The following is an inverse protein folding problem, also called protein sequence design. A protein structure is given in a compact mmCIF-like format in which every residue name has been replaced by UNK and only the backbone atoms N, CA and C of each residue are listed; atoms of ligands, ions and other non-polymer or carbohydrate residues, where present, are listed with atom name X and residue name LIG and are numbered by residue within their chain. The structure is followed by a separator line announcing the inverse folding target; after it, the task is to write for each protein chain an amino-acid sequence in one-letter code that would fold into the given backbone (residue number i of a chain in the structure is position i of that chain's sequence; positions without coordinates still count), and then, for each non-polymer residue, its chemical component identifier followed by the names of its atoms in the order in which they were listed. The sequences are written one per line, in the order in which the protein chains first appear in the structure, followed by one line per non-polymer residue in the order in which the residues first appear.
data_IF_154627668921
#
_entry.id   IF_154627668921
#
_cell.length_a   1.000
_cell.length_b   1.000
_cell.length_c   1.000
_cell.angle_alpha   90.00
_cell.angle_beta   90.00
_cell.angle_gamma   90.00
#
_symmetry.space_group_name_H-M   'P 1'
#
loop_
_entity.id
_entity.type
_entity.pdbx_description
1 polymer ?
#
# COMPACT_ATOMS: atom_id res chain seq x y z
N UNK A 1 36.68 -28.00 6.40
CA UNK A 1 35.69 -28.50 6.02
C UNK A 1 34.69 -26.84 6.36
N UNK A 2 34.11 -26.31 5.90
CA UNK A 2 33.22 -25.27 6.48
C UNK A 2 32.83 -25.21 7.17
N UNK A 3 32.80 -24.08 8.35
CA UNK A 3 31.96 -24.00 9.94
C UNK A 3 30.84 -23.70 9.28
N UNK A 4 29.91 -24.34 9.61
CA UNK A 4 28.32 -23.71 9.62
C UNK A 4 28.09 -23.19 10.99
N UNK A 5 27.53 -21.68 10.53
CA UNK A 5 27.13 -21.16 11.42
C UNK A 5 25.75 -20.47 11.95
N UNK A 6 25.44 -20.80 10.65
CA UNK A 6 23.56 -20.28 11.30
C UNK A 6 22.54 -21.23 11.79
N UNK A 7 21.94 -20.03 12.21
CA UNK A 7 21.19 -21.04 13.58
C UNK A 7 19.54 -21.59 12.94
N UNK A 8 19.62 -21.88 11.60
CA UNK A 8 18.73 -22.30 10.88
C UNK A 8 18.97 -23.65 9.99
N UNK A 9 18.41 -24.56 9.87
CA UNK A 9 18.55 -26.40 9.47
C UNK A 9 18.06 -26.01 8.33
N UNK A 10 16.90 -25.39 7.66
CA UNK A 10 16.63 -25.21 6.57
C UNK A 10 15.41 -24.24 5.80
N UNK A 11 15.07 -24.29 4.93
CA UNK A 11 14.50 -23.05 4.74
C UNK A 11 13.06 -22.94 5.38
N UNK A 12 12.64 -23.94 5.96
CA UNK A 12 11.36 -23.96 6.54
C UNK A 12 11.19 -23.08 8.02
N UNK A 13 12.41 -22.66 8.53
CA UNK A 13 12.66 -22.19 9.47
C UNK A 13 12.88 -20.35 9.13
N UNK A 14 12.81 -20.36 8.03
CA UNK A 14 12.47 -19.29 7.39
C UNK A 14 11.39 -18.65 7.49
N UNK A 15 10.40 -19.35 7.05
CA UNK A 15 9.08 -19.10 7.18
C UNK A 15 8.61 -19.29 8.28
N UNK A 16 7.83 -17.70 8.13
CA UNK A 16 7.08 -16.60 8.82
C UNK A 16 5.35 -16.49 8.75
N UNK A 17 4.88 -16.45 9.15
CA UNK A 17 3.66 -16.28 9.00
C UNK A 17 3.73 -14.32 8.83
N UNK A 18 3.39 -14.25 7.36
CA UNK A 18 3.46 -12.65 6.70
C UNK A 18 2.05 -12.22 6.61
N UNK A 19 0.79 -12.92 7.46
CA UNK A 19 -0.64 -12.34 7.40
C UNK A 19 -0.85 -11.05 8.16
N UNK A 20 0.47 -10.81 8.84
CA UNK A 20 0.32 -9.71 9.64
C UNK A 20 1.43 -8.63 9.15
N UNK A 21 1.96 -8.68 8.02
CA UNK A 21 2.86 -7.96 7.37
C UNK A 21 2.13 -6.93 7.17
N UNK A 22 2.50 -5.73 7.27
CA UNK A 22 1.53 -4.18 6.93
C UNK A 22 1.30 -4.36 5.06
N UNK A 23 2.47 -4.62 4.32
CA UNK A 23 2.60 -5.31 2.56
C UNK A 23 1.25 -6.03 2.58
N UNK A 24 1.40 -7.32 3.55
CA UNK A 24 0.34 -8.41 2.96
C UNK A 24 -1.05 -7.73 3.38
N UNK A 25 -1.73 -7.17 4.31
CA UNK A 25 -2.87 -6.43 4.49
C UNK A 25 -2.61 -5.33 3.60
N UNK A 26 -2.22 -4.65 3.39
CA UNK A 26 -2.53 -3.75 2.46
C UNK A 26 -2.52 -3.85 1.30
N UNK A 27 -1.87 -5.35 0.47
CA UNK A 27 -2.38 -5.90 -0.46
C UNK A 27 -3.88 -6.66 -0.33
N UNK A 28 -4.29 -6.69 0.30
CA UNK A 28 -5.36 -8.10 0.62
C UNK A 28 -6.19 -6.48 0.58
N UNK A 29 -6.31 -5.16 1.10
CA UNK A 29 -7.49 -4.38 0.98
C UNK A 29 -7.41 -3.74 -0.60
N UNK A 30 -6.46 -3.85 -1.26
CA UNK A 30 -6.17 -3.36 -2.81
C UNK A 30 -6.76 -4.03 -3.29
N UNK A 31 -6.94 -5.79 -3.41
CA UNK A 31 -7.72 -6.79 -3.94
C UNK A 31 -9.10 -6.71 -3.24
N UNK A 32 -8.99 -6.41 -1.93
CA UNK A 32 -10.57 -6.10 -2.00
C UNK A 32 -11.77 -5.14 -2.64
N UNK A 33 -11.01 -3.95 -3.13
CA UNK A 33 -11.48 -3.32 -4.07
C UNK A 33 -12.15 -3.65 -5.41
N UNK A 34 -10.96 -4.51 -5.86
CA UNK A 34 -11.32 -5.06 -7.40
C UNK A 34 -12.91 -6.24 -7.10
N UNK A 35 -12.38 -6.66 -6.12
CA UNK A 35 -13.71 -7.43 -5.98
C UNK A 35 -15.12 -7.16 -5.88
N UNK A 36 -15.05 -5.96 -4.73
CA UNK A 36 -16.16 -4.85 -4.26
C UNK A 36 -16.69 -4.42 -5.63
N UNK A 37 -15.95 -4.07 -6.74
CA UNK A 37 -16.57 -3.40 -7.34
C UNK A 37 -16.99 -4.05 -8.67
N UNK A 38 -16.74 -5.71 -8.64
CA UNK A 38 -17.07 -6.42 -10.23
C UNK A 38 -15.90 -6.15 -10.70
N UNK A 39 -14.40 -5.58 -10.03
CA UNK A 39 -13.36 -5.07 -11.65
C UNK A 39 -14.04 -3.88 -12.42
N UNK A 40 -14.94 -3.20 -11.95
CA UNK A 40 -14.97 -2.00 -13.27
C UNK A 40 -14.11 -0.86 -12.77
N UNK A 41 -13.15 -1.21 -11.12
CA UNK A 41 -11.94 -0.37 -11.14
C UNK A 41 -11.59 -1.30 -10.52
N UNK A 42 -10.54 -1.67 -10.28
CA UNK A 42 -9.44 -2.36 -9.16
C UNK A 42 -7.64 -1.66 -8.62
N UNK A 43 -7.31 -2.14 -7.62
CA UNK A 43 -6.80 -1.47 -6.65
C UNK A 43 -5.05 -2.33 -7.47
N UNK A 44 -4.16 -1.46 -7.71
CA UNK A 44 -2.83 -2.41 -7.93
C UNK A 44 -1.96 -1.69 -7.65
N UNK A 45 -1.16 -2.12 -6.21
CA UNK A 45 -0.04 -2.01 -6.01
C UNK A 45 1.52 -1.57 -6.47
N UNK A 46 1.73 -0.62 -5.96
CA UNK A 46 3.15 -0.32 -7.07
C UNK A 46 3.89 -0.49 -5.82
N UNK A 47 5.40 -1.36 -6.08
CA UNK A 47 6.81 -1.03 -5.08
C UNK A 47 7.53 -0.51 -5.47
N UNK A 48 8.62 0.42 -4.95
CA UNK A 48 9.48 1.35 -4.76
C UNK A 48 10.90 1.44 -3.70
N UNK A 49 11.52 1.48 -4.29
CA UNK A 49 12.47 1.21 -3.16
C UNK A 49 13.04 2.89 -3.23
N UNK A 50 12.82 3.13 -2.11
CA UNK A 50 13.34 4.91 -1.28
C UNK A 50 14.90 4.71 -1.19
N UNK A 51 15.75 5.92 -2.09
CA UNK A 51 16.95 6.22 -2.39
C UNK A 51 16.99 7.53 -1.42
N UNK A 52 16.24 8.32 -1.14
CA UNK A 52 16.27 9.24 -0.81
C UNK A 52 16.47 9.50 1.08
N UNK A 53 18.03 10.37 1.17
CA UNK A 53 18.55 9.72 2.60
C UNK A 53 17.53 10.67 3.70
N UNK A 54 16.67 11.47 3.18
CA UNK A 54 15.60 12.46 4.32
C UNK A 54 14.39 11.60 4.64
N UNK A 55 14.44 10.26 3.95
CA UNK A 55 13.28 9.71 4.51
C UNK A 55 14.03 8.56 5.01
N UNK A 56 12.80 8.00 6.53
CA UNK A 56 13.61 7.34 7.60
C UNK A 56 13.39 5.62 6.84
N UNK A 57 12.61 5.22 5.85
CA UNK A 57 11.92 3.93 5.17
C UNK A 57 12.55 3.85 3.97
N UNK A 58 13.20 2.41 4.21
CA UNK A 58 13.97 1.86 2.86
C UNK A 58 12.92 1.42 1.84
N UNK A 59 11.58 1.85 2.05
CA UNK A 59 10.54 1.12 1.09
C UNK A 59 8.98 1.82 1.47
N UNK A 60 8.56 1.81 -0.21
CA UNK A 60 7.28 2.63 -0.35
C UNK A 60 6.84 1.52 -1.07
N UNK A 61 5.02 0.74 -0.71
CA UNK A 61 3.96 0.32 -1.58
C UNK A 61 2.93 1.60 -1.77
N UNK A 62 2.50 1.96 -2.95
CA UNK A 62 2.02 3.04 -3.49
C UNK A 62 0.29 1.98 -3.86
N UNK A 63 -0.56 2.61 -3.36
CA UNK A 63 -2.24 2.17 -3.77
C UNK A 63 -2.51 3.00 -4.51
N UNK A 64 -2.44 2.45 -6.00
CA UNK A 64 -3.49 3.21 -7.12
C UNK A 64 -4.46 2.56 -7.59
N UNK A 65 -5.61 3.31 -7.51
CA UNK A 65 -6.84 2.49 -8.03
C UNK A 65 -6.69 2.65 -9.64
N UNK A 66 -6.67 1.94 -10.43
CA UNK A 66 -6.61 1.60 -11.80
C UNK A 66 -8.66 1.79 -12.29
N UNK A 67 -8.83 2.87 -13.55
CA UNK A 67 -9.96 2.46 -13.96
C UNK A 67 -10.18 2.36 -15.77
N UNK A 68 -9.91 0.62 -15.82
CA UNK A 68 -9.86 0.51 -17.09
C UNK A 68 -11.06 0.69 -18.26
N UNK A 69 -11.87 1.45 -17.93
CA UNK A 69 -12.87 2.69 -18.98
C UNK A 69 -12.48 3.62 -19.41
N UNK A 70 -11.39 4.44 -18.31
CA UNK A 70 -11.17 5.87 -18.62
C UNK A 70 -9.45 5.60 -19.30
N UNK A 71 -9.58 4.39 -20.09
CA UNK A 71 -7.86 4.19 -20.68
C UNK A 71 -6.97 4.19 -19.70
N UNK A 72 -7.22 2.85 -18.76
CA UNK A 72 -6.48 2.89 -17.63
C UNK A 72 -6.31 3.95 -16.65
N UNK A 73 -6.51 4.59 -16.65
CA UNK A 73 -6.95 6.48 -15.97
C UNK A 73 -5.97 5.28 -14.41
N UNK A 74 -5.26 5.84 -13.58
CA UNK A 74 -4.84 5.69 -12.51
C UNK A 74 -4.21 6.38 -11.76
N UNK A 75 -4.85 6.32 -10.20
CA UNK A 75 -5.15 7.30 -8.93
C UNK A 75 -4.66 7.05 -7.92
N UNK A 76 -3.45 7.65 -7.35
CA UNK A 76 -2.96 7.35 -6.01
C UNK A 76 -4.07 7.68 -5.02
N UNK A 77 -3.85 6.19 -4.35
CA UNK A 77 -5.18 6.60 -3.18
C UNK A 77 -4.09 7.10 -1.85
N UNK A 78 -3.05 5.91 -1.88
CA UNK A 78 -1.67 6.08 -0.38
C UNK A 78 -0.56 5.61 -0.64
N UNK A 79 0.00 6.20 0.22
CA UNK A 79 1.51 5.27 0.46
C UNK A 79 2.06 4.95 1.52
N UNK A 80 2.25 3.68 1.26
CA UNK A 80 3.14 3.24 3.00
C UNK A 80 4.11 3.05 2.79
N UNK A 81 5.07 3.38 3.61
CA UNK A 81 6.67 3.59 3.64
C UNK A 81 6.55 2.39 4.85
N UNK A 82 7.97 1.55 4.43
CA UNK A 82 8.38 0.86 5.30
C UNK A 82 9.92 0.57 5.11
N UNK A 83 10.39 -0.45 6.10
CA UNK A 83 11.37 -1.24 6.41
C UNK A 83 11.74 -2.26 5.57
N UNK A 84 12.85 -2.58 5.24
CA UNK A 84 12.77 -4.13 4.64
C UNK A 84 13.37 -5.33 5.45
N UNK A 85 13.81 -4.91 7.07
CA UNK A 85 13.80 -5.55 8.30
C UNK A 85 13.34 -5.72 9.03
N UNK A 86 12.27 -4.87 9.19
CA UNK A 86 10.90 -4.42 10.25
C UNK A 86 10.06 -4.23 9.76
N UNK A 87 8.98 -4.90 10.30
CA UNK A 87 7.43 -4.73 9.78
C UNK A 87 6.84 -3.61 10.25
N UNK A 88 7.25 -2.62 11.22
CA UNK A 88 7.16 -1.61 11.94
C UNK A 88 8.11 -0.55 12.65
N UNK A 89 8.02 0.64 12.62
CA UNK A 89 6.96 1.60 12.44
C UNK A 89 6.94 1.55 11.03
N UNK A 90 5.67 1.76 10.35
CA UNK A 90 5.83 2.28 9.27
C UNK A 90 4.30 3.89 9.32
N UNK A 91 4.97 4.59 8.12
CA UNK A 91 4.45 5.87 7.57
C UNK A 91 3.28 5.44 6.60
N UNK A 92 2.46 6.46 6.73
CA UNK A 92 1.34 6.56 5.31
C UNK A 92 1.26 8.03 4.78
N UNK A 93 1.37 8.30 3.92
CA UNK A 93 0.88 9.18 2.63
C UNK A 93 -0.35 9.11 2.29
N UNK A 94 -1.39 10.30 2.21
CA UNK A 94 -2.38 10.07 1.55
C UNK A 94 -2.75 10.94 0.22
N UNK A 95 -3.37 10.91 -0.52
CA UNK A 95 -3.58 11.72 -1.22
C UNK A 95 -1.95 12.12 -2.11
N UNK A 96 -0.85 12.40 -2.18
CA UNK A 96 -0.01 12.73 -2.30
C UNK A 96 0.72 11.69 -3.58
N UNK A 97 1.41 11.67 -4.78
CA UNK A 97 2.42 11.37 -4.88
C UNK A 97 3.59 11.32 -4.52
N UNK A 98 4.45 10.27 -5.17
CA UNK A 98 5.46 9.39 -4.42
C UNK A 98 6.72 10.80 -4.66
N UNK A 99 6.61 11.64 -6.16
CA UNK A 99 7.71 12.95 -5.87
C UNK A 99 7.65 13.77 -5.44
N UNK A 100 5.84 14.26 -4.94
CA UNK A 100 5.61 14.80 -4.06
C UNK A 100 6.43 14.57 -2.33
N UNK A 101 6.11 13.35 -2.33
CA UNK A 101 6.70 12.73 -0.94
C UNK A 101 8.42 12.88 -0.93
N UNK A 102 9.23 13.16 -2.10
CA UNK A 102 10.55 12.54 -2.13
C UNK A 102 11.11 14.66 -2.27
N UNK A 103 10.08 15.49 -2.39
CA UNK A 103 10.02 16.74 -2.48
C UNK A 103 10.59 17.24 -0.73
N UNK A 104 9.41 16.77 -0.03
CA UNK A 104 9.15 17.15 1.50
C UNK A 104 8.54 16.57 1.59
N UNK A 105 8.97 14.96 2.67
CA UNK A 105 8.25 13.81 3.55
C UNK A 105 7.74 14.38 4.61
N UNK A 106 6.61 14.49 4.73
CA UNK A 106 5.99 14.54 5.95
C UNK A 106 4.01 13.40 5.44
N UNK A 107 4.37 12.51 6.23
CA UNK A 107 3.22 11.63 6.01
C UNK A 107 2.68 11.92 7.22
N UNK A 108 0.84 11.82 6.75
CA UNK A 108 -0.16 11.86 7.35
C UNK A 108 -0.16 11.39 9.14
N UNK A 109 0.43 9.79 9.22
CA UNK A 109 0.41 8.98 9.75
C UNK A 109 1.45 7.99 9.98
N UNK A 110 1.98 7.36 10.99
CA UNK A 110 2.99 6.90 11.74
C UNK A 110 2.53 5.51 12.90
N UNK A 111 2.57 4.52 12.01
CA UNK A 111 1.66 3.31 13.26
C UNK A 111 2.92 2.79 13.15
N UNK A 112 2.87 2.27 14.66
CA UNK A 112 3.92 1.50 15.22
C UNK A 112 3.94 0.30 16.31
N UNK A 113 2.40 -0.30 15.19
CA UNK A 113 1.96 -1.94 15.34
C UNK A 113 1.21 -2.05 14.63
N UNK A 114 0.37 -3.28 14.64
CA UNK A 114 -0.60 -3.49 13.44
C UNK A 114 -1.87 -2.96 13.95
N UNK A 115 -2.41 -2.71 14.91
CA UNK A 115 -3.48 -2.03 15.48
C UNK A 115 -3.66 -1.08 15.04
N UNK A 116 -2.83 -0.26 15.09
CA UNK A 116 -2.79 1.39 14.41
C UNK A 116 -2.52 1.18 12.72
N UNK A 117 -1.74 0.29 12.53
CA UNK A 117 -1.70 0.44 11.16
C UNK A 117 -3.17 0.16 10.66
N UNK A 118 -3.88 -0.44 11.09
CA UNK A 118 -5.45 -1.08 10.74
C UNK A 118 -6.04 -0.17 11.21
N UNK A 119 -5.96 0.58 12.24
CA UNK A 119 -6.94 1.47 12.37
C UNK A 119 -7.22 2.73 11.25
N UNK A 120 -5.64 3.19 10.72
CA UNK A 120 -5.26 4.26 10.08
C UNK A 120 -5.86 3.66 8.45
N UNK A 121 -5.34 2.30 8.25
CA UNK A 121 -6.20 1.96 6.98
C UNK A 121 -7.60 2.16 6.65
N UNK A 122 -8.50 1.92 7.79
CA UNK A 122 -9.43 1.97 8.12
C UNK A 122 -10.22 3.04 8.01
N UNK A 123 -9.54 4.77 8.60
CA UNK A 123 -9.72 6.00 8.49
C UNK A 123 -9.61 6.44 7.23
N UNK A 124 -8.79 6.08 6.49
CA UNK A 124 -8.30 6.74 5.16
C UNK A 124 -9.39 6.04 4.31
N UNK A 125 -9.52 4.65 4.16
CA UNK A 125 -10.66 3.70 3.15
C UNK A 125 -11.71 3.95 3.20
N UNK A 126 -12.27 4.59 4.89
CA UNK A 126 -13.37 4.64 4.73
C UNK A 126 -13.71 6.58 4.43
N UNK A 127 -12.72 7.31 4.54
CA UNK A 127 -12.67 8.79 4.89
C UNK A 127 -13.42 9.14 3.37
N UNK A 128 -14.62 10.13 3.80
CA UNK A 128 -15.30 10.88 2.72
C UNK A 128 -14.32 11.51 1.00
N UNK A 129 -13.11 11.64 1.43
CA UNK A 129 -12.56 11.77 0.15
C UNK A 129 -12.13 10.40 -0.62
N UNK A 130 -12.03 9.81 0.14
CA UNK A 130 -11.58 8.75 -0.97
C UNK A 130 -12.90 7.83 -1.30
N UNK A 131 -13.63 7.59 -0.71
CA UNK A 131 -15.01 7.45 -0.85
C UNK A 131 -16.06 8.28 -2.15
N UNK A 132 -15.46 9.68 -2.06
CA UNK A 132 -16.11 10.55 -3.28
C UNK A 132 -15.40 9.93 -4.54
N UNK A 133 -14.00 9.65 -4.06
CA UNK A 133 -12.92 9.52 -4.91
C UNK A 133 -13.82 8.15 -6.16
N UNK A 134 -13.83 6.96 -5.10
CA UNK A 134 -14.05 5.73 -5.62
C UNK A 134 -15.63 5.82 -6.17
N UNK A 135 -16.52 6.81 -6.04
CA UNK A 135 -17.48 6.90 -6.57
C UNK A 135 -17.83 7.61 -7.79
N UNK A 136 -16.76 8.46 -7.29
CA UNK A 136 -16.80 9.48 -8.98
C UNK A 136 -16.23 8.04 -10.10
N UNK A 137 -14.97 7.79 -9.79
CA UNK A 137 -14.35 6.98 -10.74
C UNK A 137 -15.04 5.79 -11.09
N UNK A 138 -16.31 5.31 -10.62
CA UNK A 138 -17.13 4.31 -10.52
C UNK A 138 -17.96 4.66 -11.34
N UNK A 139 -18.69 5.76 -11.69
CA UNK A 139 -20.21 5.92 -11.82
C UNK A 139 -19.32 6.71 -13.44
N UNK A 140 -17.98 7.18 -13.58
CA UNK A 140 -17.57 7.65 -14.45
C UNK A 140 -17.42 6.23 -16.00
N UNK A 141 -16.80 5.21 -15.32
CA UNK A 141 -16.21 4.14 -15.22
C UNK A 141 -17.62 3.32 -16.25
N UNK A 142 -18.83 3.67 -15.88
CA UNK A 142 -19.94 2.75 -15.55
C UNK A 142 -20.72 3.75 -16.80
N UNK A 143 -20.36 4.90 -16.75
CA UNK A 143 -21.19 5.59 -18.12
C UNK A 143 -20.24 5.46 -19.62
N UNK A 144 -19.11 5.38 -19.49
CA UNK A 144 -18.61 4.59 -20.60
C UNK A 144 -18.29 3.32 -21.06
N UNK A 145 -18.40 2.38 -20.17
CA UNK A 145 -18.38 1.06 -20.47
C UNK A 145 -19.68 0.20 -20.54
N UNK A 146 -20.89 1.44 -21.20
CA UNK A 146 -22.22 0.73 -21.49
C UNK A 146 -22.54 1.32 -22.45
#
# INVERSE_FOLDING_TARGET
MAIDLWGFKNVKDLEKNTSDFPETILKEQISALGDKTGFVLYGKPIYMKVTNHEVEYGAATIFNVIVPALDDYSKTVLIMYSNFEQNYPVAISVGKSFSEDMDFFCPQYECKNIDEFKDALKKILSSDEVMETIKTLYSKANMLGN
#
